data_IF_250278728100
#
_entry.id   IF_250278728100
#
_cell.length_a   1.000
_cell.length_b   1.000
_cell.length_c   1.000
_cell.angle_alpha   90.00
_cell.angle_beta   90.00
_cell.angle_gamma   90.00
#
_symmetry.space_group_name_H-M   'P 1'
#
loop_
_entity.id
_entity.type
_entity.pdbx_description
1 polymer ?
#
# COMPACT_ATOMS: atom_id res chain seq x y z
N UNK A 1 22.00 -20.75 -6.79
CA UNK A 1 22.34 -19.78 -8.14
C UNK A 1 21.63 -18.85 -8.19
N UNK A 2 21.55 -17.58 -7.95
CA UNK A 2 20.24 -16.62 -7.74
C UNK A 2 20.16 -16.34 -9.39
N UNK A 3 18.65 -17.02 -9.70
CA UNK A 3 18.14 -15.79 -11.01
C UNK A 3 18.23 -15.13 -11.37
N UNK A 4 19.37 -14.30 -12.10
CA UNK A 4 19.39 -13.21 -12.28
C UNK A 4 18.62 -12.72 -13.59
N UNK A 5 17.47 -13.35 -13.67
CA UNK A 5 16.48 -12.33 -14.56
C UNK A 5 16.32 -10.90 -14.16
N UNK A 6 16.52 -10.37 -15.26
CA UNK A 6 16.43 -8.49 -14.97
C UNK A 6 14.90 -8.66 -14.74
N UNK A 7 13.95 -8.72 -13.60
CA UNK A 7 12.81 -8.62 -13.36
C UNK A 7 12.65 -7.51 -14.04
N UNK A 8 11.35 -7.26 -14.54
CA UNK A 8 10.20 -6.78 -15.01
C UNK A 8 9.43 -5.54 -13.47
N UNK A 9 9.67 -6.73 -12.74
CA UNK A 9 8.81 -5.92 -11.53
C UNK A 9 9.46 -5.94 -10.32
N UNK A 10 9.38 -5.27 -9.54
CA UNK A 10 10.67 -5.39 -7.90
C UNK A 10 9.17 -4.53 -7.43
N UNK A 11 8.93 -5.33 -5.84
CA UNK A 11 8.25 -4.88 -4.60
C UNK A 11 9.16 -5.03 -3.26
N UNK A 12 9.43 -3.78 -2.25
CA UNK A 12 10.08 -3.86 -1.18
C UNK A 12 9.59 -5.51 -0.37
N UNK A 13 10.31 -5.89 0.41
CA UNK A 13 10.69 -6.87 1.24
C UNK A 13 9.08 -6.64 2.25
N UNK A 14 9.12 -5.36 2.81
CA UNK A 14 8.91 -4.24 3.71
C UNK A 14 7.32 -4.80 3.99
N UNK A 15 6.47 -5.36 4.93
CA UNK A 15 5.27 -5.70 4.91
C UNK A 15 3.89 -4.07 4.98
N UNK A 16 3.04 -4.18 5.11
CA UNK A 16 2.46 -3.20 4.64
C UNK A 16 2.18 -2.93 6.02
N UNK A 17 1.99 -3.67 7.44
CA UNK A 17 1.82 -2.66 8.47
C UNK A 17 2.83 -2.04 9.05
N UNK A 18 4.23 -2.71 8.47
CA UNK A 18 5.18 -1.82 8.59
C UNK A 18 5.72 -0.54 7.72
N UNK A 19 4.98 -0.52 6.90
CA UNK A 19 5.13 0.32 5.77
C UNK A 19 4.25 1.78 6.00
N UNK A 20 3.20 0.98 6.96
CA UNK A 20 2.08 2.01 7.43
C UNK A 20 2.80 2.74 8.74
N UNK A 21 3.72 2.00 9.33
CA UNK A 21 4.32 2.80 10.59
C UNK A 21 4.94 3.34 10.00
N UNK A 22 6.19 3.51 9.01
CA UNK A 22 7.20 4.06 8.50
C UNK A 22 6.21 5.74 7.88
N UNK A 23 4.32 5.88 7.70
CA UNK A 23 4.28 6.76 7.31
C UNK A 23 4.29 8.49 8.45
N UNK A 24 4.25 7.57 9.74
CA UNK A 24 4.61 8.95 10.52
C UNK A 24 5.57 10.05 10.69
N UNK A 25 6.32 9.45 9.59
CA UNK A 25 7.24 10.18 9.29
C UNK A 25 7.32 11.12 7.92
N UNK A 26 6.14 10.89 7.00
CA UNK A 26 6.47 11.45 5.93
C UNK A 26 4.89 11.77 5.46
N UNK A 27 4.96 12.65 4.39
CA UNK A 27 3.52 13.38 4.39
C UNK A 27 2.20 12.47 3.56
N UNK A 28 1.36 12.44 4.03
CA UNK A 28 -0.13 11.64 3.62
C UNK A 28 -1.45 12.22 4.25
N UNK A 29 -2.66 12.41 3.77
CA UNK A 29 -3.34 13.21 4.22
C UNK A 29 -3.94 12.21 5.16
N UNK A 30 -4.33 11.00 4.85
CA UNK A 30 -5.21 9.91 5.60
C UNK A 30 -4.92 8.49 4.68
N UNK A 31 -5.34 7.60 6.22
CA UNK A 31 -5.02 6.32 5.65
C UNK A 31 -6.36 5.85 5.41
N UNK A 32 -6.81 4.79 4.37
CA UNK A 32 -7.85 4.09 3.87
C UNK A 32 -7.43 3.01 4.04
N UNK A 33 -8.11 2.12 5.17
CA UNK A 33 -8.11 0.76 5.37
C UNK A 33 -9.33 0.08 4.79
N UNK A 34 -9.21 -1.00 3.70
CA UNK A 34 -10.57 -1.51 3.65
C UNK A 34 -10.36 -3.16 3.93
N UNK A 35 -11.79 -3.46 4.37
CA UNK A 35 -11.73 -4.85 5.07
C UNK A 35 -12.99 -5.43 4.59
N UNK A 36 -12.46 -6.56 3.77
CA UNK A 36 -12.82 -7.17 2.77
C UNK A 36 -13.66 -8.77 3.32
N UNK A 37 -14.22 -9.38 2.96
CA UNK A 37 -14.59 -11.03 3.26
C UNK A 37 -13.28 -11.70 2.97
N UNK A 38 -12.57 -12.54 3.43
CA UNK A 38 -11.85 -13.67 2.96
C UNK A 38 -11.59 -14.00 1.62
N UNK A 39 -13.00 -14.81 1.62
CA UNK A 39 -13.33 -14.76 0.28
C UNK A 39 -13.85 -14.01 -0.63
N UNK A 40 -12.95 -14.18 -1.63
CA UNK A 40 -13.27 -12.88 -2.51
C UNK A 40 -14.78 -12.97 -3.57
N UNK A 41 -15.00 -13.85 -3.43
CA UNK A 41 -16.35 -13.73 -4.15
C UNK A 41 -17.73 -13.56 -3.42
N UNK A 42 -17.54 -13.19 -1.83
CA UNK A 42 -18.65 -12.84 -0.85
C UNK A 42 -18.27 -11.33 -0.59
N UNK A 43 -19.49 -11.16 -0.36
CA UNK A 43 -19.43 -9.44 0.51
C UNK A 43 -19.50 -9.61 1.97
N UNK A 44 -19.10 -8.61 2.69
CA UNK A 44 -19.43 -8.39 4.54
C UNK A 44 -20.90 -7.78 4.18
N UNK A 45 -21.69 -8.85 5.19
CA UNK A 45 -23.09 -8.58 5.50
C UNK A 45 -22.85 -6.83 6.05
N UNK A 46 -24.08 -6.81 5.77
CA UNK A 46 -23.98 -5.22 6.09
C UNK A 46 -24.59 -5.05 7.68
N UNK A 47 -23.71 -5.02 8.79
CA UNK A 47 -23.99 -4.84 9.76
C UNK A 47 -24.60 -3.90 10.15
N UNK A 48 -25.10 -4.14 11.50
CA UNK A 48 -25.78 -2.55 12.08
C UNK A 48 -24.32 -1.76 12.71
N UNK A 49 -24.30 0.04 12.28
CA UNK A 49 -23.56 0.60 12.83
C UNK A 49 -23.16 0.93 14.21
N UNK A 50 -24.04 0.82 15.08
CA UNK A 50 -23.84 0.44 16.49
C UNK A 50 -22.75 -0.84 17.08
N UNK A 51 -23.17 -2.28 16.53
CA UNK A 51 -22.64 -3.44 16.83
C UNK A 51 -21.15 -3.10 15.99
N UNK A 52 -20.73 -2.51 14.89
CA UNK A 52 -19.76 -2.15 14.43
C UNK A 52 -18.90 -1.02 14.79
N UNK A 53 -19.34 -0.40 15.96
CA UNK A 53 -18.47 0.31 16.76
C UNK A 53 -18.01 -0.46 18.13
N UNK A 54 -19.14 -0.83 18.78
CA UNK A 54 -19.02 -1.76 19.70
C UNK A 54 -18.06 -2.73 19.54
N UNK A 55 -18.15 -3.73 18.28
CA UNK A 55 -16.70 -4.53 17.87
C UNK A 55 -15.44 -3.71 18.32
N UNK A 56 -15.38 -3.07 17.12
CA UNK A 56 -14.01 -1.95 16.98
C UNK A 56 -13.13 -1.41 18.49
N UNK A 57 -14.39 -0.95 19.53
CA UNK A 57 -14.15 -0.22 20.73
C UNK A 57 -13.96 -1.56 21.48
N UNK A 58 -13.86 -2.90 21.31
CA UNK A 58 -13.51 -3.75 21.74
C UNK A 58 -12.25 -4.44 21.58
N UNK A 59 -12.04 -4.71 20.23
CA UNK A 59 -10.71 -5.14 19.07
C UNK A 59 -10.05 -4.35 19.23
N UNK A 60 -10.00 -3.02 19.25
CA UNK A 60 -8.82 -1.74 19.32
C UNK A 60 -9.04 -1.10 20.17
N UNK A 61 -7.71 -0.74 21.26
CA UNK A 61 -7.48 0.25 21.43
C UNK A 61 -7.80 1.84 21.46
N UNK A 62 -7.21 2.55 20.06
CA UNK A 62 -7.03 3.40 19.84
C UNK A 62 -8.59 4.04 18.81
N UNK A 63 -9.56 3.37 19.19
CA UNK A 63 -10.67 3.42 18.00
C UNK A 63 -11.80 4.73 18.05
N UNK A 64 -11.16 5.67 18.91
CA UNK A 64 -11.61 7.03 18.77
C UNK A 64 -10.61 7.41 17.57
N UNK A 65 -9.66 7.11 17.39
CA UNK A 65 -8.87 7.91 15.69
C UNK A 65 -9.77 7.24 14.14
N UNK A 66 -10.67 6.65 14.71
CA UNK A 66 -11.44 6.76 13.15
C UNK A 66 -12.08 8.46 12.91
N UNK A 67 -11.71 8.56 11.91
CA UNK A 67 -12.29 9.94 11.06
C UNK A 67 -13.60 9.56 10.31
N UNK A 68 -13.51 8.49 9.61
CA UNK A 68 -15.21 7.92 8.83
C UNK A 68 -15.02 6.52 8.64
N UNK A 69 -16.50 6.20 8.73
CA UNK A 69 -16.62 4.03 7.83
C UNK A 69 -17.71 4.23 7.25
N UNK A 70 -17.45 4.09 5.94
CA UNK A 70 -18.48 3.21 5.15
C UNK A 70 -18.40 2.07 4.67
N UNK A 71 -19.57 1.75 3.95
CA UNK A 71 -19.94 0.37 3.31
C UNK A 71 -19.76 0.75 1.60
N UNK A 72 -18.79 0.33 0.95
CA UNK A 72 -18.43 0.48 -0.09
C UNK A 72 -19.76 -0.39 -1.08
N UNK A 73 -19.77 0.36 -2.30
CA UNK A 73 -20.52 -0.88 -3.29
C UNK A 73 -20.49 -2.11 -3.57
N UNK A 74 -19.36 -2.41 -3.71
CA UNK A 74 -18.36 -3.41 -3.89
C UNK A 74 -18.73 -4.56 -2.37
N UNK A 75 -19.54 -4.12 -1.34
CA UNK A 75 -19.72 -4.98 -0.18
C UNK A 75 -18.63 -5.13 0.96
N UNK A 76 -17.85 -3.89 0.75
CA UNK A 76 -16.40 -3.69 1.53
C UNK A 76 -16.83 -2.71 2.88
N UNK A 77 -15.94 -2.75 4.09
CA UNK A 77 -15.57 -1.76 4.43
C UNK A 77 -14.77 -1.12 4.57
N UNK A 78 -14.81 0.25 4.36
CA UNK A 78 -13.66 1.55 4.35
C UNK A 78 -13.71 1.79 5.98
N UNK A 79 -13.05 1.65 6.44
CA UNK A 79 -12.01 3.07 7.63
C UNK A 79 -11.24 3.85 6.96
N UNK A 80 -11.06 5.08 7.40
CA UNK A 80 -10.61 6.47 7.31
C UNK A 80 -10.23 7.19 8.74
N UNK A 81 -8.52 7.01 8.84
CA UNK A 81 -7.92 7.28 10.15
C UNK A 81 -6.44 8.36 9.41
N UNK A 82 -6.38 9.10 10.02
CA UNK A 82 -5.39 9.58 10.23
C UNK A 82 -4.10 9.22 11.02
N UNK A 83 -4.27 8.19 12.07
CA UNK A 83 -3.01 7.57 12.83
C UNK A 83 -2.89 6.37 12.31
N UNK A 84 -2.00 5.68 12.02
CA UNK A 84 -0.76 4.46 11.45
C UNK A 84 -1.34 3.66 12.34
N UNK A 85 -1.03 3.92 13.59
CA UNK A 85 -1.43 2.94 14.82
C UNK A 85 -2.63 2.25 14.91
N UNK A 86 -3.83 3.15 14.23
CA UNK A 86 -5.18 3.03 14.88
C UNK A 86 -5.40 1.76 13.30
N UNK A 87 -4.24 2.27 11.90
CA UNK A 87 -4.50 2.12 10.78
C UNK A 87 -4.34 0.66 10.72
N UNK A 88 -2.86 -0.18 11.75
CA UNK A 88 -2.55 -1.39 11.99
C UNK A 88 -3.00 -2.02 12.46
N UNK A 89 -3.46 -1.64 13.51
CA UNK A 89 -4.37 -3.12 14.51
C UNK A 89 -5.83 -3.05 13.39
N UNK A 90 -6.30 -2.31 12.49
CA UNK A 90 -7.14 -2.52 11.68
C UNK A 90 -7.00 -3.93 10.42
N UNK A 91 -5.46 -3.69 9.67
CA UNK A 91 -4.98 -4.16 8.92
C UNK A 91 -4.28 -5.55 9.71
N UNK A 92 -4.59 -6.03 10.86
CA UNK A 92 -4.30 -7.12 12.08
C UNK A 92 -5.04 -7.59 11.72
N UNK A 93 -6.51 -7.77 11.33
CA UNK A 93 -7.36 -8.02 12.09
C UNK A 93 -7.62 -9.71 10.44
N UNK A 94 -7.72 -10.77 11.29
CA UNK A 94 -8.28 -11.76 10.21
C UNK A 94 -9.72 -12.05 10.78
N UNK A 95 -10.61 -11.19 11.46
CA UNK A 95 -12.22 -11.63 11.77
C UNK A 95 -12.67 -10.18 11.91
N UNK A 96 -13.26 -9.93 11.40
CA UNK A 96 -14.72 -9.58 11.58
C UNK A 96 -15.90 -9.64 11.98
N UNK A 97 -16.63 -9.67 12.99
CA UNK A 97 -17.50 -10.17 13.99
C UNK A 97 -17.41 -11.68 13.84
N UNK A 98 -18.61 -12.21 12.97
CA UNK A 98 -18.24 -13.64 13.10
C UNK A 98 -18.26 -13.52 11.91
N UNK A 99 -17.30 -12.99 10.42
CA UNK A 99 -17.05 -12.93 9.17
C UNK A 99 -15.49 -13.28 8.92
N UNK A 100 -14.93 -14.23 8.59
CA UNK A 100 -13.27 -13.98 8.06
C UNK A 100 -13.05 -12.71 6.88
N UNK A 101 -12.13 -12.39 7.52
CA UNK A 101 -11.70 -11.10 6.36
C UNK A 101 -10.36 -11.02 6.13
N UNK A 102 -9.93 -10.11 4.51
CA UNK A 102 -8.68 -9.66 4.19
C UNK A 102 -8.89 -8.20 4.43
N UNK A 103 -7.54 -7.71 5.10
CA UNK A 103 -7.23 -6.46 4.51
C UNK A 103 -6.59 -5.38 3.55
N UNK A 104 -6.56 -4.60 3.77
CA UNK A 104 -5.97 -3.77 2.78
C UNK A 104 -5.93 -2.44 2.76
N UNK A 105 -4.79 -1.59 2.44
CA UNK A 105 -4.56 -0.26 2.30
C UNK A 105 -5.36 0.43 0.58
N UNK A 106 -5.53 1.25 0.45
CA UNK A 106 -5.61 2.43 -0.85
C UNK A 106 -4.50 2.79 -0.68
N UNK A 107 -3.51 2.53 -1.47
CA UNK A 107 -2.00 2.70 -2.06
C UNK A 107 -1.66 4.31 -2.36
N UNK A 108 -2.91 4.80 -3.28
CA UNK A 108 -2.90 6.05 -3.73
C UNK A 108 -3.01 6.64 -2.64
N UNK A 109 -3.81 7.03 -1.46
CA UNK A 109 -3.42 7.50 -0.06
C UNK A 109 -2.46 7.64 0.79
N UNK A 110 -1.40 6.47 0.53
CA UNK A 110 -0.32 6.35 1.13
C UNK A 110 1.09 6.53 0.05
N UNK A 111 0.77 6.66 -1.18
CA UNK A 111 1.96 6.38 -1.97
C UNK A 111 2.11 7.55 -3.18
N UNK A 112 3.04 7.83 -3.84
CA UNK A 112 3.56 8.08 -4.74
C UNK A 112 3.85 7.70 -6.31
N UNK A 113 3.62 7.89 -6.94
CA UNK A 113 4.32 7.65 -8.40
C UNK A 113 4.97 8.51 -9.67
N UNK A 114 5.61 7.93 -9.97
CA UNK A 114 6.66 8.66 -11.36
C UNK A 114 7.47 7.99 -12.04
N UNK A 115 7.63 8.54 -12.69
CA UNK A 115 8.54 7.83 -13.94
C UNK A 115 10.04 8.26 -14.11
N UNK A 116 10.46 7.36 -14.04
CA UNK A 116 12.10 7.90 -13.96
C UNK A 116 12.69 7.15 -15.42
N UNK A 117 12.98 8.19 -16.63
CA UNK A 117 13.73 7.85 -17.98
C UNK A 117 14.98 7.11 -18.41
N UNK A 118 15.44 6.55 -19.12
CA UNK A 118 16.74 6.60 -19.96
C UNK A 118 17.39 5.68 -18.75
N UNK A 119 16.79 5.01 -18.19
CA UNK A 119 17.27 4.05 -17.02
C UNK A 119 17.97 2.80 -17.93
N UNK A 120 18.85 2.33 -18.14
CA UNK A 120 19.14 0.96 -18.89
C UNK A 120 18.11 -0.24 -18.83
N UNK A 121 18.03 -1.01 -19.44
CA UNK A 121 16.92 -2.05 -19.33
C UNK A 121 17.86 -3.06 -18.43
N UNK A 122 19.33 -2.99 -18.35
CA UNK A 122 19.82 -4.27 -18.17
C UNK A 122 20.11 -3.78 -16.19
N UNK A 123 19.58 -2.44 -16.23
CA UNK A 123 20.06 -2.13 -14.53
C UNK A 123 19.18 -3.02 -13.21
N UNK A 124 19.33 -4.24 -12.95
CA UNK A 124 18.43 -4.31 -11.69
C UNK A 124 18.17 -3.69 -10.68
N UNK A 125 16.42 -3.70 -10.75
CA UNK A 125 15.90 -3.29 -10.67
C UNK A 125 15.76 -2.55 -8.77
N UNK A 126 16.45 -4.00 -7.87
CA UNK A 126 16.89 -4.03 -6.45
C UNK A 126 18.30 -2.63 -6.27
N UNK A 127 19.12 -2.74 -7.69
CA UNK A 127 20.12 -1.85 -7.44
C UNK A 127 19.51 -0.28 -7.25
N UNK A 128 18.90 -0.02 -8.33
CA UNK A 128 18.15 1.27 -9.29
C UNK A 128 17.34 1.47 -7.41
N UNK A 129 16.58 0.71 -6.84
CA UNK A 129 15.75 0.69 -5.52
C UNK A 129 16.58 1.78 -4.81
N UNK A 130 17.53 0.68 -4.13
CA UNK A 130 18.72 1.05 -3.51
C UNK A 130 19.06 2.51 -3.41
N UNK A 131 19.68 2.65 -4.61
CA UNK A 131 20.36 3.88 -5.14
C UNK A 131 19.62 5.10 -4.76
N UNK A 132 18.18 5.39 -5.59
CA UNK A 132 17.23 6.31 -4.82
C UNK A 132 16.65 6.38 -3.30
N UNK A 133 17.02 5.37 -2.90
CA UNK A 133 16.73 5.46 -1.58
C UNK A 133 17.54 6.28 -0.79
N UNK A 134 19.07 6.02 -1.22
CA UNK A 134 19.94 6.24 -0.38
C UNK A 134 20.64 7.74 -0.94
N UNK A 135 19.96 7.84 -2.07
CA UNK A 135 20.50 9.72 -2.63
C UNK A 135 19.11 10.61 -1.96
N UNK A 136 17.85 10.49 -1.88
CA UNK A 136 16.77 10.94 -2.12
C UNK A 136 15.74 11.04 -1.01
N UNK A 137 16.49 10.35 -0.25
CA UNK A 137 15.85 10.16 2.13
C UNK A 137 14.02 9.83 1.60
N UNK A 138 14.08 8.65 0.50
CA UNK A 138 12.68 7.81 0.42
C UNK A 138 12.38 6.53 0.77
N UNK A 139 11.28 5.89 0.70
CA UNK A 139 11.23 4.94 0.25
C UNK A 139 10.57 4.33 0.01
N UNK A 140 11.41 3.42 -1.07
CA UNK A 140 10.64 2.33 -2.87
C UNK A 140 10.40 1.48 -2.22
N UNK A 141 8.89 1.48 -2.63
CA UNK A 141 7.66 0.09 -2.05
C UNK A 141 7.52 -0.58 -3.51
N UNK A 142 7.66 -0.27 -4.33
CA UNK A 142 7.39 -0.80 -6.02
C UNK A 142 8.43 -0.20 -7.07
N UNK A 143 8.96 -1.18 -7.91
CA UNK A 143 9.50 -0.42 -9.39
C UNK A 143 8.93 -1.51 -10.60
N UNK A 144 8.37 -1.32 -12.01
CA UNK A 144 8.07 -1.43 -12.63
C UNK A 144 8.61 -1.06 -13.83
N UNK A 145 9.15 -2.07 -15.03
CA UNK A 145 9.33 -1.75 -15.91
C UNK A 145 7.86 -1.98 -16.87
N UNK A 146 8.58 -1.12 -18.01
CA UNK A 146 7.01 -0.99 -19.78
C UNK A 146 7.74 -2.57 -20.32
N UNK A 147 6.67 -2.94 -20.93
CA UNK A 147 7.21 -3.96 -22.22
C UNK A 147 6.45 -3.38 -23.37
N UNK A 148 7.46 -3.35 -24.41
CA UNK A 148 7.11 -3.13 -25.23
C UNK A 148 5.58 -3.47 -26.15
N UNK A 149 4.43 -2.94 -27.12
CA UNK A 149 3.53 -4.14 -26.81
C UNK A 149 3.96 -4.98 -28.28
N UNK A 150 3.09 -6.13 -28.20
CA UNK A 150 3.41 -7.06 -29.43
C UNK A 150 5.09 -7.44 -28.99
N UNK A 151 5.59 -7.15 -28.05
CA UNK A 151 6.92 -7.89 -27.96
C UNK A 151 7.50 -8.14 -26.65
N UNK A 152 8.41 -8.68 -26.31
CA UNK A 152 9.12 -9.23 -24.85
C UNK A 152 10.37 -8.27 -24.48
N UNK A 153 10.26 -7.09 -26.04
CA UNK A 153 11.30 -6.02 -25.31
C UNK A 153 11.42 -5.31 -23.94
N UNK A 154 11.48 -4.96 -22.90
CA UNK A 154 11.63 -4.38 -21.94
C UNK A 154 12.03 -3.17 -22.40
N UNK A 155 11.57 -2.01 -22.20
CA UNK A 155 11.48 -0.09 -22.42
C UNK A 155 11.83 0.70 -21.59
N UNK A 156 12.15 1.57 -21.75
CA UNK A 156 12.35 2.64 -20.33
C UNK A 156 11.15 2.96 -20.84
N UNK A 157 10.24 3.81 -19.56
CA UNK A 157 11.02 4.08 -18.78
C UNK A 157 10.23 2.98 -17.52
N UNK A 158 11.10 3.48 -16.26
CA UNK A 158 10.80 3.05 -14.97
C UNK A 158 9.66 3.31 -14.36
N UNK A 159 8.27 2.80 -13.68
CA UNK A 159 7.61 3.40 -12.62
C UNK A 159 7.87 3.21 -10.74
N UNK A 160 8.08 3.92 -10.45
CA UNK A 160 8.30 3.72 -9.43
C UNK A 160 7.54 4.60 -8.43
N UNK A 161 7.26 3.64 -7.23
CA UNK A 161 6.18 4.18 -6.27
C UNK A 161 6.89 4.28 -4.87
N UNK A 162 6.78 4.98 -4.58
CA UNK A 162 7.22 5.23 -3.07
C UNK A 162 6.31 5.77 -1.75
N UNK A 163 6.54 5.68 -0.74
CA UNK A 163 5.53 5.72 0.57
C UNK A 163 5.46 7.31 0.50
N UNK A 164 4.37 7.98 1.11
CA UNK A 164 3.78 9.26 1.44
C UNK A 164 3.14 10.02 0.21
N UNK A 165 2.76 10.48 0.01
CA UNK A 165 1.83 11.10 -1.17
C UNK A 165 2.52 12.17 -2.27
N UNK A 166 3.28 12.59 -1.42
CA UNK A 166 4.50 14.01 -2.40
C UNK A 166 5.51 13.18 -3.20
N UNK A 167 5.24 13.45 -4.51
CA UNK A 167 6.45 13.26 -5.62
C UNK A 167 7.44 14.13 -5.37
N UNK A 168 8.92 13.48 -5.51
CA UNK A 168 10.31 14.19 -5.30
C UNK A 168 10.18 15.05 -6.32
N UNK A 169 10.14 16.35 -6.64
CA UNK A 169 10.88 17.41 -7.21
C UNK A 169 12.08 17.36 -8.23
N UNK A 170 12.99 16.56 -7.74
CA UNK A 170 14.19 16.07 -8.54
C UNK A 170 14.54 14.70 -7.88
N UNK A 171 15.21 13.72 -8.85
CA UNK A 171 15.31 12.69 -8.16
C UNK A 171 17.06 12.67 -8.64
N UNK A 172 18.02 12.72 -7.75
CA UNK A 172 18.78 12.27 -7.21
C UNK A 172 19.81 10.56 -7.74
N UNK A 173 20.33 9.96 -9.36
CA UNK A 173 21.08 9.00 -9.09
C UNK A 173 22.47 9.17 -9.40
#
# INVERSE_FOLDING_TARGET
MADNSNSIYMKCGTSVNELVMRLGNRQYEEINIIISNADKTKKIPQTNPFLVQDFIKKSINRHQSIDNMRHTRQGKIQFTTKDPIFAVQLLSLTKFMDTDVSTDVIWENISARFLIRDIPTTTPLKELANEIQDKNDCLVVELRRFVKLNSNKVISPVLITILGTTVPESIKL
#
